data_IF_826442883645
#
_entry.id   IF_826442883645
#
_cell.length_a   1.000
_cell.length_b   1.000
_cell.length_c   1.000
_cell.angle_alpha   90.00
_cell.angle_beta   90.00
_cell.angle_gamma   90.00
#
_symmetry.space_group_name_H-M   'P 1'
#
loop_
_entity.id
_entity.type
_entity.pdbx_description
1 polymer ?
#
# COMPACT_ATOMS: atom_id res chain seq x y z
N UNK A 1 -29.71 8.22 -45.61
CA UNK A 1 -27.87 8.13 -44.94
C UNK A 1 -27.78 9.45 -44.20
N UNK A 2 -27.64 9.72 -43.32
CA UNK A 2 -26.91 10.78 -42.52
C UNK A 2 -26.04 10.06 -40.92
N UNK A 3 -24.69 10.06 -41.71
CA UNK A 3 -23.87 9.29 -40.51
C UNK A 3 -23.99 10.30 -39.63
N UNK A 4 -24.15 10.31 -38.37
CA UNK A 4 -24.09 11.62 -36.86
C UNK A 4 -22.30 10.71 -36.09
N UNK A 5 -21.71 11.82 -36.54
CA UNK A 5 -20.22 11.50 -36.09
C UNK A 5 -20.51 11.44 -34.33
N UNK A 6 -19.66 10.65 -34.04
CA UNK A 6 -19.80 11.47 -32.38
C UNK A 6 -18.71 11.06 -31.95
N UNK A 7 -18.23 12.38 -31.77
CA UNK A 7 -17.13 13.08 -30.92
C UNK A 7 -16.90 12.89 -29.50
N UNK A 8 -15.62 11.80 -29.68
CA UNK A 8 -15.60 11.28 -28.11
C UNK A 8 -14.80 12.93 -27.71
N UNK A 9 -15.17 12.93 -26.50
CA UNK A 9 -14.49 13.96 -25.74
C UNK A 9 -14.00 13.33 -24.67
N UNK A 10 -12.69 13.10 -24.64
CA UNK A 10 -11.53 12.65 -23.49
C UNK A 10 -12.15 14.20 -22.54
N UNK A 11 -12.81 12.98 -21.05
CA UNK A 11 -12.81 13.81 -19.72
C UNK A 11 -11.31 13.98 -19.32
N UNK A 12 -10.13 15.17 -19.70
CA UNK A 12 -9.44 15.06 -19.06
C UNK A 12 -9.66 16.08 -17.81
N UNK A 13 -9.60 14.89 -16.37
CA UNK A 13 -9.93 15.51 -15.36
C UNK A 13 -8.14 15.91 -15.27
N UNK A 14 -8.60 17.73 -15.62
CA UNK A 14 -7.38 18.52 -15.16
C UNK A 14 -6.82 18.58 -13.31
N UNK A 15 -5.94 17.35 -13.04
CA UNK A 15 -5.37 17.56 -12.02
C UNK A 15 -4.12 18.58 -12.01
N UNK A 16 -4.76 20.04 -12.36
CA UNK A 16 -3.86 21.33 -12.26
C UNK A 16 -3.42 21.27 -10.52
N UNK A 17 -2.25 21.06 -10.49
CA UNK A 17 -1.61 21.21 -9.03
C UNK A 17 -1.66 22.34 -8.54
N UNK A 18 -2.29 21.99 -7.06
CA UNK A 18 -2.61 23.62 -6.68
C UNK A 18 -1.63 24.48 -5.89
N UNK A 19 -0.71 25.13 -6.56
CA UNK A 19 0.06 25.76 -7.06
C UNK A 19 0.48 26.49 -5.49
N UNK A 20 -0.45 26.87 -4.70
CA UNK A 20 -0.43 27.64 -3.47
C UNK A 20 -0.55 26.91 -2.84
N UNK A 21 -0.43 25.60 -2.82
CA UNK A 21 -0.08 24.25 -1.29
C UNK A 21 0.86 24.04 -1.52
N UNK A 22 1.48 23.77 -2.96
CA UNK A 22 2.77 23.22 -2.95
C UNK A 22 3.95 24.23 -2.61
N UNK A 23 3.77 25.89 -2.90
CA UNK A 23 4.72 26.30 -2.22
C UNK A 23 4.57 26.50 -0.75
N UNK A 24 3.83 26.31 -0.09
CA UNK A 24 3.34 26.07 1.37
C UNK A 24 4.01 24.75 2.09
N UNK A 25 4.06 23.49 1.45
CA UNK A 25 4.89 22.50 2.03
C UNK A 25 5.96 22.63 1.47
N UNK A 26 6.55 22.86 0.43
CA UNK A 26 8.01 23.09 0.26
C UNK A 26 8.51 24.14 1.28
N UNK A 27 8.20 25.30 1.42
CA UNK A 27 8.69 25.92 2.81
C UNK A 27 9.11 25.35 4.34
N UNK A 28 7.61 24.46 4.43
CA UNK A 28 7.96 24.27 5.68
C UNK A 28 8.98 22.48 6.22
N UNK A 29 9.28 21.98 4.55
CA UNK A 29 10.14 21.24 4.14
C UNK A 29 11.78 22.16 4.67
N UNK A 30 12.03 22.95 4.10
CA UNK A 30 12.80 23.92 3.72
C UNK A 30 13.10 24.63 5.52
N UNK A 31 11.62 25.41 6.22
CA UNK A 31 12.16 25.32 7.42
C UNK A 31 12.53 24.47 8.29
N UNK A 32 11.68 23.23 8.39
CA UNK A 32 12.48 22.01 8.92
C UNK A 32 14.26 21.43 8.62
N UNK A 33 14.44 21.44 7.66
CA UNK A 33 15.63 21.59 7.42
C UNK A 33 16.40 21.82 7.75
N UNK A 34 16.33 23.47 7.77
CA UNK A 34 17.26 24.50 8.16
C UNK A 34 17.49 24.29 9.53
N UNK A 35 16.54 23.60 10.46
CA UNK A 35 17.38 23.32 12.06
C UNK A 35 18.52 22.94 11.95
N UNK A 36 19.23 23.24 13.00
CA UNK A 36 20.87 22.56 13.42
C UNK A 36 20.84 21.56 14.12
N UNK A 37 21.11 20.31 13.51
CA UNK A 37 21.80 19.20 14.16
C UNK A 37 20.55 18.26 13.49
N UNK A 38 19.98 17.50 14.17
CA UNK A 38 19.41 16.15 14.44
C UNK A 38 18.13 16.52 13.80
N UNK A 39 17.22 17.42 13.84
CA UNK A 39 15.88 17.83 14.05
C UNK A 39 15.85 18.31 12.83
N UNK A 40 16.26 18.85 11.73
CA UNK A 40 16.16 19.17 10.33
C UNK A 40 16.48 17.64 9.45
N UNK A 41 17.27 16.71 10.09
CA UNK A 41 17.52 15.46 8.99
C UNK A 41 16.87 14.07 9.52
N UNK A 42 16.20 14.39 10.80
CA UNK A 42 15.84 13.32 11.33
C UNK A 42 14.14 12.85 10.96
N UNK A 43 13.45 11.85 10.39
CA UNK A 43 11.92 11.37 10.28
C UNK A 43 12.22 10.61 10.89
N UNK A 44 10.99 10.47 11.67
CA UNK A 44 10.37 9.48 12.48
C UNK A 44 9.82 8.51 11.87
N UNK A 45 9.65 6.95 11.81
CA UNK A 45 8.81 6.38 11.22
C UNK A 45 8.55 5.26 12.30
N UNK A 46 7.45 4.81 13.07
CA UNK A 46 6.53 4.00 13.87
C UNK A 46 5.01 4.05 13.98
N UNK A 47 4.70 2.68 13.98
CA UNK A 47 3.11 2.56 14.45
C UNK A 47 3.00 2.95 15.68
N UNK A 48 1.17 2.91 15.69
CA UNK A 48 0.73 3.22 16.53
C UNK A 48 1.13 2.45 18.09
N UNK A 49 1.20 2.38 19.19
CA UNK A 49 2.31 1.78 20.05
C UNK A 49 3.33 1.16 20.06
N UNK A 50 4.23 1.18 19.08
CA UNK A 50 5.51 0.55 19.04
C UNK A 50 6.35 1.44 20.21
N UNK A 51 7.36 0.75 20.86
CA UNK A 51 8.12 1.03 21.76
C UNK A 51 8.97 1.80 21.43
N UNK A 52 8.95 2.78 22.49
CA UNK A 52 9.91 4.01 22.07
C UNK A 52 11.68 4.06 21.67
N UNK A 53 12.36 3.50 22.10
CA UNK A 53 13.90 2.58 22.12
C UNK A 53 13.56 1.92 20.70
N UNK A 54 12.78 0.89 20.28
CA UNK A 54 12.55 0.49 19.10
C UNK A 54 12.72 1.24 17.59
N UNK A 55 12.11 2.00 17.86
CA UNK A 55 11.25 3.09 17.31
C UNK A 55 12.59 4.01 16.72
N UNK A 56 13.35 4.77 18.10
CA UNK A 56 14.21 5.37 17.57
C UNK A 56 15.42 5.35 16.80
N UNK A 57 15.61 3.38 17.11
CA UNK A 57 17.33 3.13 16.84
C UNK A 57 16.17 2.76 15.53
N UNK A 58 15.42 1.92 14.80
CA UNK A 58 15.51 1.93 13.15
C UNK A 58 14.96 3.36 12.57
N UNK A 59 14.42 4.48 13.20
CA UNK A 59 14.99 5.77 12.52
C UNK A 59 16.26 6.40 12.42
N UNK A 60 16.90 6.09 13.29
CA UNK A 60 18.42 5.99 13.67
C UNK A 60 19.22 5.28 12.44
N UNK A 61 19.12 4.00 12.64
CA UNK A 61 19.97 3.40 11.34
C UNK A 61 19.32 3.62 10.07
N UNK A 62 17.90 4.00 9.42
CA UNK A 62 17.10 3.84 8.34
C UNK A 62 17.91 5.10 7.69
N UNK A 63 18.85 6.04 8.28
CA UNK A 63 18.77 7.46 8.06
C UNK A 63 20.40 7.49 7.82
N UNK A 64 21.19 6.64 8.68
CA UNK A 64 22.53 6.19 8.77
C UNK A 64 23.21 7.04 10.20
N UNK A 65 22.06 7.70 11.09
CA UNK A 65 22.77 8.07 12.91
C UNK A 65 23.14 6.76 13.44
N UNK A 66 23.88 7.40 14.41
CA UNK A 66 24.05 6.13 15.30
C UNK A 66 22.96 6.66 16.87
N UNK A 67 22.57 5.89 17.64
CA UNK A 67 21.82 5.68 18.83
C UNK A 67 22.72 5.47 19.91
N UNK A 68 23.39 6.19 20.51
CA UNK A 68 23.96 5.37 22.49
C UNK A 68 23.27 6.09 23.20
N UNK A 69 23.69 5.61 24.28
CA UNK A 69 22.85 5.97 25.37
C UNK A 69 24.28 5.76 26.40
N UNK A 70 25.03 6.91 27.02
CA UNK A 70 26.08 7.31 27.50
C UNK A 70 25.83 7.53 28.64
N UNK A 71 27.41 7.49 29.78
CA UNK A 71 27.16 7.98 31.58
C UNK A 71 28.14 9.28 30.90
N UNK A 72 28.00 10.32 31.00
CA UNK A 72 29.01 11.71 30.43
C UNK A 72 29.64 11.51 31.89
N UNK A 73 29.49 11.32 32.61
CA UNK A 73 30.49 11.45 33.93
C UNK A 73 30.57 10.48 35.34
N UNK A 74 31.98 9.82 35.25
CA UNK A 74 32.55 8.79 35.84
C UNK A 74 32.15 9.05 37.69
N UNK A 75 32.14 10.84 38.17
CA UNK A 75 31.75 10.79 39.30
C UNK A 75 30.29 11.10 39.34
N UNK A 76 28.95 10.93 38.29
CA UNK A 76 27.85 10.70 38.69
C UNK A 76 27.45 9.28 37.66
N UNK A 77 27.95 8.17 37.79
CA UNK A 77 27.55 7.00 37.26
C UNK A 77 25.93 6.49 37.38
N UNK A 78 25.66 7.45 37.79
CA UNK A 78 23.54 7.37 37.91
C UNK A 78 22.89 8.34 37.36
N UNK A 79 23.89 9.11 36.12
CA UNK A 79 23.27 10.40 34.79
C UNK A 79 23.97 9.74 33.59
N UNK A 80 22.14 9.48 33.39
CA UNK A 80 22.73 8.68 31.61
C UNK A 80 21.74 9.47 30.24
N UNK A 81 22.87 10.55 29.29
CA UNK A 81 22.15 10.98 28.29
C UNK A 81 22.37 9.69 27.04
N UNK A 82 20.87 10.43 26.27
CA UNK A 82 20.64 9.41 24.74
C UNK A 82 20.93 10.95 24.11
N UNK A 83 21.93 10.18 22.92
CA UNK A 83 22.33 11.30 21.96
C UNK A 83 22.51 10.49 20.76
N UNK A 84 21.91 11.21 19.28
CA UNK A 84 21.52 10.87 18.02
C UNK A 84 22.98 11.07 17.56
N UNK A 85 23.59 10.43 16.57
CA UNK A 85 24.81 11.05 16.08
C UNK A 85 25.78 12.38 16.88
N UNK A 86 25.82 11.70 17.84
CA UNK A 86 26.75 12.23 19.14
C UNK A 86 25.92 13.89 19.33
N UNK A 87 24.61 13.75 19.19
CA UNK A 87 24.15 15.49 19.65
C UNK A 87 23.33 14.72 21.03
N UNK A 88 23.06 15.76 21.94
CA UNK A 88 22.44 14.90 23.29
C UNK A 88 21.20 15.53 23.36
N UNK A 89 20.32 14.52 22.74
CA UNK A 89 18.90 14.60 23.07
C UNK A 89 17.92 14.69 23.98
N UNK A 90 18.39 14.11 25.34
CA UNK A 90 17.50 14.46 26.20
C UNK A 90 18.97 13.49 27.52
N UNK A 91 18.63 14.01 28.84
CA UNK A 91 19.76 13.61 30.07
C UNK A 91 18.28 13.36 31.39
N UNK A 92 18.87 12.34 31.60
CA UNK A 92 18.57 12.07 33.13
C UNK A 92 19.42 10.92 33.98
N UNK A 93 18.53 11.10 35.18
CA UNK A 93 19.43 10.19 36.48
C UNK A 93 18.74 9.02 36.28
N UNK A 94 19.34 7.67 36.50
CA UNK A 94 17.89 6.60 36.31
C UNK A 94 19.22 5.69 37.46
N UNK A 95 18.64 5.05 38.27
CA UNK A 95 18.99 3.62 38.84
C UNK A 95 19.88 2.57 38.44
N UNK A 96 19.44 2.60 37.19
CA UNK A 96 19.74 1.26 36.01
C UNK A 96 20.10 1.73 34.86
N UNK A 97 21.12 1.02 33.97
CA UNK A 97 21.05 1.15 32.27
C UNK A 97 19.99 0.68 32.13
N UNK A 98 18.79 -0.30 32.17
CA UNK A 98 17.54 -0.40 31.89
C UNK A 98 16.46 0.53 32.34
N UNK A 99 16.09 1.21 33.32
CA UNK A 99 15.41 2.34 33.59
C UNK A 99 15.89 3.07 32.93
N UNK A 100 17.30 3.72 32.47
CA UNK A 100 17.20 4.55 32.09
C UNK A 100 16.97 4.38 30.35
N UNK A 101 17.66 3.28 29.66
CA UNK A 101 16.98 3.47 28.45
C UNK A 101 15.33 3.15 28.05
N UNK A 102 14.73 3.04 28.81
CA UNK A 102 13.49 2.95 28.87
C UNK A 102 12.85 4.58 28.67
N UNK A 103 13.04 5.22 29.94
CA UNK A 103 12.41 6.40 30.16
C UNK A 103 13.19 7.65 29.06
N UNK A 104 14.11 7.60 28.84
CA UNK A 104 15.31 8.38 27.91
C UNK A 104 14.71 8.32 26.51
N UNK A 105 14.50 7.04 26.73
CA UNK A 105 13.70 6.47 25.04
C UNK A 105 12.43 7.15 24.64
N UNK A 106 11.46 7.13 26.14
CA UNK A 106 9.89 7.84 25.86
C UNK A 106 10.04 9.37 26.17
N UNK A 107 11.00 9.73 26.78
CA UNK A 107 10.91 11.60 26.47
C UNK A 107 12.20 11.89 25.31
N UNK A 108 12.71 10.99 25.16
CA UNK A 108 13.55 11.35 23.62
C UNK A 108 12.37 11.36 22.46
N UNK A 109 11.60 10.24 22.26
CA UNK A 109 10.54 10.03 21.50
C UNK A 109 9.35 11.43 20.98
N UNK A 110 9.32 11.54 22.56
CA UNK A 110 8.21 12.89 22.51
C UNK A 110 8.82 13.98 22.29
N UNK A 111 10.07 14.68 22.35
CA UNK A 111 10.63 15.48 22.03
C UNK A 111 10.97 15.74 20.92
N UNK A 112 11.53 14.61 20.13
CA UNK A 112 11.61 14.45 18.84
C UNK A 112 10.36 14.72 17.67
N UNK A 113 9.40 14.16 18.09
CA UNK A 113 8.00 14.12 18.02
C UNK A 113 7.48 15.72 17.56
N UNK A 114 7.61 16.53 18.46
CA UNK A 114 7.48 17.40 18.86
C UNK A 114 7.93 18.74 17.48
N UNK A 115 9.61 18.26 17.14
CA UNK A 115 10.73 19.13 15.92
C UNK A 115 10.69 18.61 15.00
N UNK A 116 10.87 17.13 14.95
CA UNK A 116 10.82 16.07 13.80
C UNK A 116 9.73 15.97 12.71
N UNK A 117 9.65 15.76 11.58
CA UNK A 117 8.79 14.96 10.86
C UNK A 117 8.38 13.51 11.51
N UNK A 118 7.10 13.21 11.74
CA UNK A 118 6.82 11.92 12.02
C UNK A 118 5.73 11.05 10.82
N UNK A 119 5.94 9.58 10.68
CA UNK A 119 4.92 8.95 10.15
C UNK A 119 4.76 7.75 11.02
N UNK A 120 3.32 7.76 11.23
CA UNK A 120 2.80 6.66 11.66
C UNK A 120 2.43 6.15 10.50
N UNK A 121 2.34 4.64 10.48
CA UNK A 121 2.44 3.25 9.57
C UNK A 121 1.05 2.64 10.35
N UNK A 122 -0.02 2.88 9.91
CA UNK A 122 -1.24 2.27 10.50
C UNK A 122 -1.16 0.80 10.22
N UNK A 123 -1.87 -0.10 11.67
CA UNK A 123 -2.03 -1.56 11.31
C UNK A 123 -2.79 -2.31 10.54
N UNK A 124 -3.07 -1.47 9.27
CA UNK A 124 -4.66 -2.03 8.46
C UNK A 124 -3.72 -3.29 7.41
N UNK A 125 -2.53 -3.27 7.05
CA UNK A 125 -1.84 -4.35 6.81
C UNK A 125 -2.64 -5.13 6.52
N UNK A 126 -3.25 -5.98 7.41
CA UNK A 126 -3.71 -6.96 7.65
C UNK A 126 -5.44 -7.16 6.79
N UNK A 127 -5.83 -5.71 6.77
CA UNK A 127 -6.72 -5.56 6.59
C UNK A 127 -6.87 -4.42 4.98
N UNK A 128 -5.90 -4.30 4.36
CA UNK A 128 -5.81 -3.44 3.09
C UNK A 128 -6.85 -4.86 2.27
N UNK A 129 -7.26 -3.64 1.13
CA UNK A 129 -8.28 -4.19 0.14
C UNK A 129 -7.50 -4.73 -0.58
N UNK A 130 -6.99 -6.24 -0.60
CA UNK A 130 -7.04 -7.28 -2.03
C UNK A 130 -6.89 -5.80 -3.00
N UNK A 131 -5.85 -6.41 -4.22
CA UNK A 131 -5.90 -5.54 -5.35
C UNK A 131 -6.73 -6.65 -6.53
N UNK A 132 -7.96 -6.01 -6.95
CA UNK A 132 -8.80 -6.70 -7.65
C UNK A 132 -8.43 -6.62 -8.94
N UNK A 133 -7.80 -7.33 -10.12
CA UNK A 133 -7.37 -7.66 -11.24
C UNK A 133 -8.69 -7.76 -11.45
N UNK A 134 -9.60 -7.08 -12.39
CA UNK A 134 -10.31 -6.53 -13.59
C UNK A 134 -10.31 -7.31 -15.23
N UNK A 135 -10.79 -7.95 -15.73
CA UNK A 135 -10.45 -8.39 -16.83
C UNK A 135 -10.40 -6.76 -18.23
N UNK A 136 -11.54 -6.24 -17.68
CA UNK A 136 -11.67 -4.96 -18.26
C UNK A 136 -10.46 -4.23 -18.76
N UNK A 137 -9.09 -3.94 -18.35
CA UNK A 137 -8.49 -3.26 -18.60
C UNK A 137 -7.53 -3.45 -19.74
N UNK A 138 -7.83 -4.26 -20.08
CA UNK A 138 -6.78 -5.08 -21.58
C UNK A 138 -7.93 -5.03 -22.68
N UNK A 139 -8.26 -3.97 -23.73
CA UNK A 139 -9.01 -4.06 -25.10
C UNK A 139 -7.53 -4.52 -25.62
N UNK A 140 -7.15 -5.79 -26.12
CA UNK A 140 -6.41 -6.12 -27.03
C UNK A 140 -7.14 -6.56 -28.23
N UNK A 141 -7.21 -6.36 -29.68
CA UNK A 141 -7.61 -6.45 -30.82
C UNK A 141 -7.61 -7.55 -30.88
N UNK A 142 -8.15 -8.96 -30.68
CA UNK A 142 -8.11 -10.37 -30.68
C UNK A 142 -9.00 -10.33 -31.91
N UNK A 143 -8.48 -10.82 -33.21
CA UNK A 143 -8.69 -11.37 -34.16
C UNK A 143 -9.71 -12.53 -34.13
N UNK A 144 -11.08 -12.31 -34.68
CA UNK A 144 -11.97 -13.21 -34.86
C UNK A 144 -11.73 -14.21 -35.49
N UNK A 145 -11.43 -15.70 -35.15
CA UNK A 145 -11.79 -16.73 -35.37
C UNK A 145 -12.93 -17.04 -35.16
N UNK A 146 -13.99 -17.06 -36.10
CA UNK A 146 -15.14 -18.23 -35.91
C UNK A 146 -14.71 -19.78 -35.92
N UNK A 147 -15.35 -20.19 -35.26
CA UNK A 147 -15.84 -21.58 -34.43
C UNK A 147 -17.40 -21.90 -34.64
N UNK A 148 -17.69 -22.53 -35.47
CA UNK A 148 -19.31 -22.92 -35.76
C UNK A 148 -19.73 -24.05 -34.57
N UNK A 149 -20.92 -23.56 -34.12
CA UNK A 149 -20.75 -24.09 -33.23
C UNK A 149 -21.92 -25.76 -33.72
N UNK A 150 -21.28 -26.97 -33.58
CA UNK A 150 -21.70 -27.96 -33.84
C UNK A 150 -22.13 -28.80 -32.36
N UNK A 151 -23.93 -28.83 -32.97
CA UNK A 151 -25.03 -28.77 -31.63
C UNK A 151 -25.35 -30.82 -31.95
N UNK A 152 -24.00 -31.74 -31.02
CA UNK A 152 -24.40 -32.41 -31.33
C UNK A 152 -23.01 -33.75 -30.59
N UNK A 153 -22.21 -32.67 -29.56
CA UNK A 153 -21.35 -33.02 -28.74
C UNK A 153 -22.21 -33.56 -27.56
N UNK A 154 -21.87 -34.81 -27.16
CA UNK A 154 -22.17 -35.85 -25.52
C UNK A 154 -21.58 -35.06 -24.57
N UNK A 155 -20.83 -34.35 -24.55
CA UNK A 155 -20.20 -33.69 -23.51
C UNK A 155 -20.85 -32.80 -22.43
N UNK A 156 -22.17 -31.93 -23.59
CA UNK A 156 -22.76 -31.31 -22.59
C UNK A 156 -23.85 -31.81 -21.52
N UNK A 157 -24.18 -33.13 -21.70
CA UNK A 157 -24.98 -33.83 -21.27
C UNK A 157 -24.42 -33.96 -19.69
N UNK A 158 -23.50 -33.94 -19.16
CA UNK A 158 -22.34 -34.17 -18.33
C UNK A 158 -22.64 -33.25 -17.09
N UNK A 159 -22.75 -31.73 -17.40
CA UNK A 159 -22.50 -30.94 -16.49
C UNK A 159 -23.31 -30.70 -15.08
N UNK A 160 -23.01 -30.53 -13.73
CA UNK A 160 -23.64 -30.70 -12.86
C UNK A 160 -25.18 -29.86 -12.68
N UNK A 161 -25.09 -28.70 -13.54
CA UNK A 161 -25.85 -27.74 -13.85
C UNK A 161 -27.28 -28.80 -14.64
N UNK A 162 -27.00 -29.43 -15.63
CA UNK A 162 -27.74 -30.25 -17.04
C UNK A 162 -28.33 -31.54 -15.75
N UNK A 163 -27.74 -32.07 -14.72
CA UNK A 163 -27.79 -33.15 -14.26
C UNK A 163 -29.47 -32.90 -13.29
N UNK A 164 -28.97 -31.62 -12.38
CA UNK A 164 -29.78 -30.53 -11.27
C UNK A 164 -30.90 -30.08 -12.29
N UNK A 165 -31.18 -29.77 -12.71
CA UNK A 165 -32.21 -29.00 -13.79
C UNK A 165 -33.45 -30.25 -14.31
N UNK A 166 -32.64 -31.71 -14.64
CA UNK A 166 -33.17 -32.92 -14.88
C UNK A 166 -34.47 -33.28 -13.89
N UNK A 167 -33.65 -33.25 -12.54
CA UNK A 167 -33.76 -33.60 -11.21
C UNK A 167 -35.27 -32.88 -10.68
N UNK A 168 -35.45 -31.48 -11.35
CA UNK A 168 -36.19 -31.14 -10.66
C UNK A 168 -37.38 -30.90 -11.94
N UNK A 169 -37.44 -32.14 -12.85
CA UNK A 169 -38.44 -32.19 -14.10
C UNK A 169 -38.03 -31.59 -15.26
N UNK A 170 -36.93 -30.79 -15.25
CA UNK A 170 -37.16 -29.99 -16.43
C UNK A 170 -36.56 -31.03 -17.50
N UNK A 171 -37.46 -31.58 -18.83
CA UNK A 171 -36.92 -32.16 -19.96
C UNK A 171 -36.64 -31.53 -21.37
N UNK A 172 -35.88 -30.23 -21.27
CA UNK A 172 -35.53 -29.65 -22.03
C UNK A 172 -36.45 -28.57 -23.19
N UNK A 173 -36.68 -27.40 -23.12
CA UNK A 173 -38.25 -26.83 -23.83
C UNK A 173 -37.59 -25.49 -23.56
N UNK A 174 -38.49 -24.49 -23.90
CA UNK A 174 -38.36 -23.14 -23.28
C UNK A 174 -38.98 -22.53 -22.41
N UNK A 175 -38.74 -21.77 -21.01
CA UNK A 175 -39.40 -21.25 -19.91
C UNK A 175 -40.77 -20.94 -20.28
N UNK A 176 -41.97 -21.37 -20.06
CA UNK A 176 -43.41 -20.70 -19.80
C UNK A 176 -44.47 -21.96 -20.39
N UNK A 177 -45.77 -21.73 -19.90
CA UNK A 177 -46.68 -22.36 -20.19
C UNK A 177 -47.17 -22.69 -21.14
N UNK A 178 -46.90 -22.35 -22.35
CA UNK A 178 -47.17 -22.86 -23.61
C UNK A 178 -45.55 -22.53 -24.73
N UNK A 179 -44.29 -22.57 -23.96
CA UNK A 179 -43.07 -22.63 -24.96
C UNK A 179 -42.55 -20.87 -25.48
N UNK A 180 -43.50 -20.27 -25.37
CA UNK A 180 -43.84 -19.24 -25.82
C UNK A 180 -41.98 -17.96 -25.41
N UNK A 181 -41.29 -18.62 -25.05
CA UNK A 181 -39.77 -18.35 -24.71
C UNK A 181 -39.02 -18.41 -26.28
N UNK A 182 -38.61 -17.11 -26.64
CA UNK A 182 -37.62 -16.88 -27.81
C UNK A 182 -36.72 -17.89 -27.75
N UNK A 183 -36.65 -18.71 -28.70
CA UNK A 183 -35.77 -19.62 -28.94
C UNK A 183 -34.01 -19.12 -29.04
N UNK A 184 -34.15 -17.94 -29.23
CA UNK A 184 -32.57 -16.91 -29.50
C UNK A 184 -32.81 -16.24 -28.12
N UNK A 185 -32.73 -16.53 -26.56
CA UNK A 185 -32.38 -16.01 -25.82
C UNK A 185 -31.16 -16.64 -24.82
N UNK A 186 -30.24 -16.90 -25.63
CA UNK A 186 -28.90 -16.84 -24.64
C UNK A 186 -28.06 -17.27 -25.47
N UNK A 187 -27.68 -16.44 -26.76
CA UNK A 187 -26.11 -16.17 -27.18
C UNK A 187 -25.39 -15.76 -25.67
N UNK A 188 -24.94 -16.63 -25.30
CA UNK A 188 -24.06 -16.42 -24.43
C UNK A 188 -22.89 -15.60 -24.81
N UNK A 189 -23.26 -14.17 -24.24
CA UNK A 189 -22.00 -12.97 -24.10
C UNK A 189 -21.38 -13.75 -23.47
N UNK A 190 -20.10 -14.20 -24.17
CA UNK A 190 -19.26 -14.95 -23.48
C UNK A 190 -18.68 -14.30 -22.07
N UNK A 191 -19.54 -16.11 -20.97
CA UNK A 191 -19.71 -15.87 -19.44
C UNK A 191 -18.70 -14.68 -19.52
N UNK A 192 -19.19 -13.35 -18.77
CA UNK A 192 -17.53 -13.13 -18.42
C UNK A 192 -17.35 -13.25 -17.24
N UNK A 193 -16.09 -14.52 -17.26
CA UNK A 193 -15.45 -15.27 -16.39
C UNK A 193 -15.36 -14.55 -15.34
N UNK A 194 -15.87 -14.27 -14.32
CA UNK A 194 -15.97 -13.89 -13.52
C UNK A 194 -15.07 -14.86 -12.21
N UNK A 195 -13.94 -14.73 -12.96
CA UNK A 195 -13.12 -15.62 -12.35
C UNK A 195 -12.71 -15.13 -11.21
N UNK A 196 -13.05 -15.79 -10.09
CA UNK A 196 -11.82 -15.28 -8.67
C UNK A 196 -10.26 -15.53 -8.61
N UNK A 197 -10.08 -14.54 -7.92
CA UNK A 197 -8.50 -14.05 -7.88
C UNK A 197 -7.39 -15.84 -7.99
N UNK A 198 -7.59 -17.26 -8.34
CA UNK A 198 -7.35 -18.15 -8.43
C UNK A 198 -6.48 -18.15 -9.98
N UNK A 199 -6.88 -17.01 -10.89
CA UNK A 199 -6.38 -17.27 -12.18
C UNK A 199 -5.56 -16.34 -12.83
N UNK A 200 -5.08 -14.91 -11.96
CA UNK A 200 -4.08 -14.08 -12.68
C UNK A 200 -3.25 -14.63 -13.29
N UNK A 201 -3.10 -14.44 -14.90
CA UNK A 201 -1.50 -14.56 -15.39
C UNK A 201 -0.58 -14.25 -15.10
N UNK A 202 0.44 -14.62 -15.60
CA UNK A 202 1.99 -14.37 -15.50
C UNK A 202 1.78 -12.61 -16.23
N UNK A 203 1.36 -12.31 -17.04
CA UNK A 203 1.36 -11.04 -18.03
C UNK A 203 0.42 -9.91 -17.50
N UNK A 204 -0.59 -10.41 -16.52
CA UNK A 204 -1.62 -9.17 -15.48
C UNK A 204 -0.56 -9.09 -14.67
N UNK A 205 0.29 -10.07 -13.62
CA UNK A 205 0.59 -9.84 -12.54
C UNK A 205 2.42 -8.73 -12.51
N UNK A 206 3.09 -8.63 -14.04
CA UNK A 206 3.57 -8.36 -14.65
C UNK A 206 3.41 -6.86 -15.23
N UNK A 207 2.38 -6.60 -15.64
CA UNK A 207 0.97 -5.22 -15.88
C UNK A 207 0.93 -4.38 -14.73
N UNK A 208 0.17 -5.32 -13.52
CA UNK A 208 0.27 -4.42 -12.34
C UNK A 208 1.48 -4.08 -11.63
N UNK A 209 2.28 -4.75 -11.38
CA UNK A 209 3.41 -4.76 -10.83
C UNK A 209 4.39 -3.48 -11.07
N UNK A 210 4.26 -3.13 -12.64
CA UNK A 210 4.37 -2.29 -13.90
C UNK A 210 4.40 -0.65 -13.44
N UNK A 211 2.44 -0.98 -13.72
CA UNK A 211 1.80 -0.30 -13.66
C UNK A 211 1.67 0.86 -11.70
N UNK A 212 2.17 -0.21 -11.10
CA UNK A 212 2.20 0.44 -10.02
C UNK A 212 3.61 0.97 -9.24
N UNK A 213 4.82 0.33 -9.85
CA UNK A 213 6.01 0.82 -10.00
C UNK A 213 6.01 2.48 -10.74
N UNK A 214 5.24 2.08 -11.57
CA UNK A 214 5.36 3.71 -12.27
C UNK A 214 4.20 4.56 -11.81
N UNK A 215 3.32 4.57 -10.97
CA UNK A 215 2.15 5.23 -10.59
C UNK A 215 3.06 6.42 -9.24
N UNK A 216 1.82 7.01 -8.73
CA UNK A 216 2.51 7.81 -7.61
C UNK A 216 1.73 7.35 -6.32
N UNK A 217 1.29 5.92 -6.53
CA UNK A 217 0.73 5.77 -4.93
C UNK A 217 2.05 5.20 -3.91
N UNK A 218 1.66 4.79 -2.81
CA UNK A 218 2.49 4.69 -1.71
C UNK A 218 1.96 4.05 -0.87
N UNK A 219 0.58 3.33 -1.21
CA UNK A 219 0.02 2.71 -0.55
C UNK A 219 0.64 1.37 -1.13
N UNK A 220 0.36 -0.12 -0.23
CA UNK A 220 1.22 -1.25 -0.50
C UNK A 220 -0.25 -2.01 -1.11
N UNK A 221 0.67 -2.66 -2.29
CA UNK A 221 -0.34 -3.77 -2.74
C UNK A 221 -0.41 -4.93 -2.21
N UNK A 222 -2.12 -5.45 -1.94
CA UNK A 222 -1.83 -6.78 -0.94
C UNK A 222 -2.76 -7.56 -1.84
N UNK A 223 -1.93 -8.99 -1.83
CA UNK A 223 -1.71 -10.24 -2.51
C UNK A 223 -2.72 -11.20 -1.77
N UNK A 224 -3.82 -11.57 -2.46
CA UNK A 224 -4.66 -12.63 -1.46
C UNK A 224 -3.73 -14.31 -1.23
N UNK A 225 -3.89 -14.50 0.18
CA UNK A 225 -3.17 -16.11 -0.16
C UNK A 225 -3.89 -17.31 -0.92
N UNK A 226 -4.64 -17.13 -1.59
CA UNK A 226 -4.95 -18.21 -2.67
C UNK A 226 -4.26 -18.10 -3.49
N UNK A 227 -3.00 -17.17 -3.74
CA UNK A 227 -2.08 -17.30 -5.10
C UNK A 227 -1.18 -18.38 -4.49
N UNK A 228 -0.63 -18.93 -6.05
CA UNK A 228 -0.37 -20.03 -6.03
C UNK A 228 1.41 -19.71 -5.42
N UNK A 229 2.15 -20.63 -4.93
CA UNK A 229 3.56 -20.99 -4.64
C UNK A 229 4.50 -20.19 -6.01
N UNK A 230 4.14 -21.02 -7.19
CA UNK A 230 4.48 -19.98 -8.48
C UNK A 230 4.42 -18.64 -8.68
N UNK A 231 2.94 -18.32 -8.32
CA UNK A 231 2.58 -16.77 -8.83
C UNK A 231 3.41 -16.20 -7.78
N UNK A 232 3.41 -16.34 -6.53
CA UNK A 232 4.25 -15.63 -5.59
C UNK A 232 5.70 -15.67 -5.79
N UNK A 233 5.90 -16.97 -6.06
CA UNK A 233 7.83 -16.38 -6.54
C UNK A 233 7.64 -15.61 -7.72
N UNK A 234 7.29 -15.80 -9.10
CA UNK A 234 6.79 -14.85 -9.47
C UNK A 234 6.70 -13.17 -9.18
N UNK A 235 5.63 -12.73 -8.30
CA UNK A 235 5.39 -11.55 -8.08
C UNK A 235 6.75 -11.49 -6.66
N UNK A 236 7.14 -11.73 -6.49
CA UNK A 236 8.77 -11.69 -5.44
C UNK A 236 9.78 -11.19 -6.27
N UNK A 237 10.07 -12.09 -7.73
CA UNK A 237 11.30 -11.91 -9.35
C UNK A 237 11.11 -10.35 -9.61
N UNK A 238 9.27 -10.25 -10.22
CA UNK A 238 9.08 -8.96 -10.77
C UNK A 238 8.89 -7.54 -9.91
N UNK A 239 8.80 -7.87 -8.19
CA UNK A 239 8.92 -6.90 -7.43
C UNK A 239 10.68 -6.41 -7.49
N UNK A 240 11.36 -7.34 -7.44
CA UNK A 240 12.51 -7.09 -7.50
C UNK A 240 13.19 -6.38 -8.50
N UNK A 241 12.90 -7.13 -10.06
CA UNK A 241 13.11 -6.25 -11.08
C UNK A 241 12.23 -4.72 -11.21
N UNK A 242 11.38 -4.61 -10.62
CA UNK A 242 10.98 -3.41 -10.24
C UNK A 242 11.30 -2.69 -9.40
N UNK A 243 12.55 -2.48 -8.29
CA UNK A 243 12.84 -2.50 -7.40
C UNK A 243 11.87 -2.23 -5.88
N UNK A 244 10.70 -2.69 -5.95
CA UNK A 244 9.81 -2.59 -4.99
C UNK A 244 10.65 -3.86 -4.06
N UNK A 245 9.76 -3.57 -2.73
CA UNK A 245 9.68 -4.74 -1.47
C UNK A 245 8.66 -5.50 -1.16
N UNK A 246 8.70 -6.68 -1.83
CA UNK A 246 8.00 -7.42 -1.36
C UNK A 246 7.79 -8.19 -0.35
N UNK A 247 7.43 -8.61 0.68
CA UNK A 247 7.06 -9.27 1.76
C UNK A 247 5.52 -10.40 2.03
N UNK A 248 5.62 -11.71 2.61
CA UNK A 248 4.53 -12.51 3.47
C UNK A 248 4.77 -12.15 4.71
N UNK A 249 3.30 -12.40 4.80
CA UNK A 249 3.14 -11.84 6.27
C UNK A 249 1.83 -13.02 6.85
N UNK A 250 1.88 -13.70 8.16
CA UNK A 250 1.11 -14.30 8.48
C UNK A 250 1.60 -15.96 8.63
N UNK A 251 1.15 -16.75 9.56
CA UNK A 251 1.79 -18.00 9.48
C UNK A 251 1.42 -19.22 8.65
N UNK A 252 -0.16 -19.02 8.76
CA UNK A 252 -0.92 -19.90 8.15
C UNK A 252 -1.61 -19.70 6.14
N UNK A 253 -2.25 -18.38 6.78
CA UNK A 253 -2.83 -17.86 5.41
C UNK A 253 -2.22 -16.44 5.53
N UNK A 254 -0.97 -16.76 4.18
CA UNK A 254 0.18 -15.96 4.12
C UNK A 254 -0.43 -14.82 3.53
N UNK A 255 -0.89 -13.58 3.42
CA UNK A 255 -0.72 -12.39 2.83
C UNK A 255 0.74 -11.51 1.75
N UNK A 256 0.62 -11.58 0.68
CA UNK A 256 1.88 -11.22 0.05
C UNK A 256 1.68 -9.70 -0.07
N UNK A 257 2.43 -8.90 0.20
CA UNK A 257 2.46 -7.35 0.25
C UNK A 257 3.66 -7.19 -0.79
N UNK A 258 3.20 -6.14 -1.62
CA UNK A 258 4.59 -5.50 -2.28
C UNK A 258 4.35 -3.59 -2.15
N UNK A 259 5.37 -3.36 -1.84
CA UNK A 259 5.46 -1.70 -0.91
C UNK A 259 6.41 -1.41 -2.44
N UNK A 260 6.84 0.22 -2.05
CA UNK A 260 7.59 0.70 -2.97
C UNK A 260 9.04 1.38 -1.82
N UNK A 261 10.22 1.34 -2.26
CA UNK A 261 11.44 0.98 -1.24
C UNK A 261 11.84 2.73 -1.13
N UNK A 262 10.72 3.64 -0.34
CA UNK A 262 11.14 4.70 -0.31
C UNK A 262 11.93 4.97 1.11
N UNK A 263 13.14 5.74 0.71
CA UNK A 263 13.43 6.64 2.06
C UNK A 263 12.40 7.35 2.77
N UNK A 264 13.06 7.84 4.50
CA UNK A 264 11.99 8.35 4.95
C UNK A 264 11.54 9.43 4.59
N UNK A 265 12.53 10.05 3.83
CA UNK A 265 11.91 12.04 3.49
C UNK A 265 11.53 11.82 1.88
N UNK A 266 11.50 11.02 1.46
CA UNK A 266 10.59 10.94 0.31
C UNK A 266 9.15 10.39 0.42
N UNK A 267 9.17 9.85 1.38
CA UNK A 267 7.53 9.32 2.46
C UNK A 267 7.14 10.99 2.80
N UNK A 268 7.72 11.66 3.54
CA UNK A 268 7.14 12.80 3.60
C UNK A 268 6.49 13.79 2.63
N UNK A 269 7.74 14.12 1.49
CA UNK A 269 7.17 14.47 0.40
C UNK A 269 5.85 14.06 -0.36
N UNK A 270 6.16 12.77 -0.83
CA UNK A 270 5.09 12.55 -1.05
C UNK A 270 3.47 12.39 -0.33
N UNK A 271 3.73 12.47 0.80
CA UNK A 271 2.37 12.46 2.15
C UNK A 271 2.38 14.28 2.17
N UNK A 272 3.11 15.03 1.87
CA UNK A 272 2.76 16.56 1.63
C UNK A 272 1.74 16.67 0.66
N UNK A 273 2.31 16.36 -0.62
CA UNK A 273 2.03 16.70 -2.09
C UNK A 273 0.64 16.12 -2.11
N UNK A 274 0.09 14.50 -1.97
CA UNK A 274 -1.25 13.96 -1.77
C UNK A 274 -2.20 14.72 -0.40
N UNK A 275 -1.67 14.08 0.33
CA UNK A 275 -2.85 14.01 1.49
C UNK A 275 -1.88 13.78 2.43
N UNK A 276 -1.75 14.13 3.36
CA UNK A 276 -0.91 14.35 5.22
C UNK A 276 -1.18 12.97 5.62
N UNK A 277 -2.53 12.05 4.98
CA UNK A 277 -2.62 10.75 5.66
C UNK A 277 -3.29 10.37 4.09
N UNK A 278 -2.90 8.34 4.24
CA UNK A 278 -3.37 7.62 3.37
C UNK A 278 -3.89 6.29 4.18
N UNK A 279 -3.95 5.26 3.22
CA UNK A 279 -4.67 4.04 4.06
C UNK A 279 -3.73 3.32 4.55
N UNK A 280 -2.62 3.14 4.50
CA UNK A 280 -1.16 2.89 5.62
C UNK A 280 -0.25 3.94 6.11
N UNK A 281 -0.58 5.31 6.14
CA UNK A 281 0.31 6.30 6.66
C UNK A 281 -0.49 7.50 6.84
N UNK A 282 0.22 7.86 8.10
CA UNK A 282 -0.47 9.70 8.54
C UNK A 282 0.87 10.31 9.11
N UNK A 283 1.12 11.69 7.99
CA UNK A 283 2.17 12.51 8.41
C UNK A 283 1.58 13.30 9.79
N UNK A 284 2.92 13.53 10.66
CA UNK A 284 2.44 14.69 11.25
C UNK A 284 3.94 15.71 11.53
N UNK A 285 3.24 16.74 11.50
CA UNK A 285 3.90 17.78 11.12
C UNK A 285 4.97 18.06 12.84
N UNK A 286 5.94 18.82 12.55
CA UNK A 286 6.44 19.20 14.07
C UNK A 286 5.89 20.76 14.33
N UNK A 287 5.26 20.87 15.37
CA UNK A 287 4.71 21.83 16.12
C UNK A 287 6.01 23.13 16.05
N UNK A 288 4.79 24.01 15.39
CA UNK A 288 6.01 25.85 15.62
C UNK A 288 6.07 25.85 16.85
N UNK A 289 6.82 26.32 17.61
CA UNK A 289 7.69 27.35 18.70
C UNK A 289 6.48 28.10 19.00
N UNK A 290 5.69 28.49 18.08
CA UNK A 290 4.98 29.71 18.36
C UNK A 290 3.70 29.28 18.89
N UNK A 291 3.26 28.24 19.34
CA UNK A 291 1.79 27.57 19.62
C UNK A 291 2.31 27.14 21.60
N UNK A 292 3.61 27.18 21.91
CA UNK A 292 3.86 26.58 23.47
C UNK A 292 4.13 27.97 24.16
N UNK A 293 3.70 29.01 23.33
CA UNK A 293 3.48 30.40 24.20
C UNK A 293 1.92 31.18 24.75
N UNK A 294 1.21 30.30 24.64
CA UNK A 294 0.33 30.26 25.06
C UNK A 294 -0.79 29.14 25.61
N UNK A 295 -0.22 28.38 27.06
CA UNK A 295 -1.27 28.04 27.72
C UNK A 295 -0.33 28.01 29.51
#
# INVERSE_FOLDING_TARGET
>A
MQKRKNQFVPIKRNFAPNVKRFKVENELIAKVQSQSGIRGKLVLVYRENDHPYPVLLAATEAQGFSLTITVPDKQAPNIYELQINNEMVVRGQFETHSMAKDELSRLALKNLQHTCFSIIRKQYANQLETVKISPDVFETPTSSKTEEFDSNSETVKSSIGARMMKLMGWSGGGLGRQEEGDKNIIKAVGQNHRLGLGQATPVEIEALLKEYAESDDIDSLAFPAQFTKEQRALIHTLSNKYNLKSQSYGKKDRLLTVRKKLKPWQLVHHLLEKSRETVEYKLILPLDEEDDKGK
#
